data_IF_378396322129
#
_entry.id   IF_378396322129
#
_cell.length_a   1.000
_cell.length_b   1.000
_cell.length_c   1.000
_cell.angle_alpha   90.00
_cell.angle_beta   90.00
_cell.angle_gamma   90.00
#
_symmetry.space_group_name_H-M   'P 1'
#
loop_
_entity.id
_entity.type
_entity.pdbx_description
1 polymer ?
#
# COMPACT_ATOMS: atom_id res chain seq x y z
N UNK A 1 45.86 -34.46 -29.58
CA UNK A 1 44.46 -34.21 -29.22
C UNK A 1 44.56 -32.36 -28.67
N UNK A 2 43.59 -32.63 -29.62
CA UNK A 2 43.15 -30.45 -29.99
C UNK A 2 42.01 -30.29 -28.76
N UNK A 3 42.37 -29.65 -27.79
CA UNK A 3 41.06 -28.90 -26.99
C UNK A 3 40.68 -27.36 -27.45
N UNK A 4 39.89 -26.58 -27.56
CA UNK A 4 40.03 -25.54 -28.10
C UNK A 4 39.40 -24.64 -26.60
N UNK A 5 39.83 -23.67 -26.34
CA UNK A 5 39.70 -22.44 -25.24
C UNK A 5 38.30 -22.08 -25.89
N UNK A 6 37.65 -22.29 -25.60
CA UNK A 6 36.19 -21.10 -25.28
C UNK A 6 36.16 -19.82 -24.61
N UNK A 7 36.38 -18.86 -25.57
CA UNK A 7 36.43 -17.83 -24.17
C UNK A 7 34.80 -17.12 -24.63
N UNK A 8 34.34 -17.34 -23.86
CA UNK A 8 32.95 -16.36 -23.84
C UNK A 8 33.16 -15.35 -22.66
N UNK A 9 33.10 -14.52 -24.05
CA UNK A 9 33.44 -12.92 -23.82
C UNK A 9 31.82 -12.47 -23.31
N UNK A 10 31.09 -12.30 -21.97
CA UNK A 10 30.02 -11.94 -21.13
C UNK A 10 30.07 -10.50 -21.45
N UNK A 11 29.46 -9.86 -22.67
CA UNK A 11 29.50 -8.78 -22.80
C UNK A 11 28.29 -8.17 -21.68
N UNK A 12 28.77 -7.54 -20.69
CA UNK A 12 28.38 -6.65 -19.15
C UNK A 12 27.48 -5.45 -20.21
N UNK A 13 26.32 -5.45 -20.55
CA UNK A 13 25.97 -4.50 -21.11
C UNK A 13 25.22 -3.51 -19.83
N UNK A 14 26.47 -2.82 -18.96
CA UNK A 14 26.12 -1.83 -17.72
C UNK A 14 24.47 -1.09 -18.92
N UNK A 15 23.52 -1.48 -18.29
CA UNK A 15 22.16 -0.53 -18.84
C UNK A 15 22.11 0.20 -17.38
N UNK A 16 23.33 1.53 -17.74
CA UNK A 16 23.06 2.82 -17.16
C UNK A 16 21.77 3.13 -17.18
N UNK A 17 20.52 3.55 -16.68
CA UNK A 17 19.30 4.03 -17.05
C UNK A 17 19.98 5.69 -17.81
N UNK A 18 19.10 6.07 -18.65
CA UNK A 18 20.01 7.21 -18.99
C UNK A 18 18.74 8.63 -18.47
N UNK A 19 19.40 9.51 -18.07
CA UNK A 19 18.92 10.64 -16.90
C UNK A 19 17.98 11.00 -18.19
N UNK A 20 16.65 11.63 -18.11
CA UNK A 20 15.56 12.57 -19.18
C UNK A 20 16.24 13.58 -19.10
N UNK A 21 16.96 14.38 -18.70
CA UNK A 21 18.07 15.42 -18.35
C UNK A 21 19.02 15.32 -19.61
N UNK A 22 19.53 14.06 -19.93
CA UNK A 22 20.47 13.78 -21.22
C UNK A 22 19.83 13.54 -22.79
N UNK A 23 18.51 13.52 -22.53
CA UNK A 23 17.83 13.45 -23.70
C UNK A 23 17.56 14.62 -24.58
N UNK A 24 17.55 14.71 -26.15
CA UNK A 24 17.17 15.82 -26.38
C UNK A 24 15.69 16.21 -26.14
N UNK A 25 15.41 17.77 -26.48
CA UNK A 25 13.60 17.46 -26.63
C UNK A 25 13.70 17.51 -27.60
N UNK A 26 12.00 17.04 -27.48
CA UNK A 26 10.97 16.36 -28.80
C UNK A 26 11.51 17.80 -29.76
N UNK A 27 12.03 17.25 -31.02
CA UNK A 27 12.18 18.05 -31.88
C UNK A 27 11.31 18.23 -33.71
N UNK A 28 11.73 17.57 -33.65
CA UNK A 28 10.41 16.89 -35.18
C UNK A 28 9.11 16.83 -35.34
N UNK A 29 8.61 16.98 -36.01
CA UNK A 29 6.95 17.25 -36.16
C UNK A 29 6.57 15.73 -36.08
N UNK A 30 6.96 14.79 -36.38
CA UNK A 30 6.69 13.50 -35.92
C UNK A 30 6.88 13.09 -34.98
N UNK A 31 7.52 13.26 -34.12
CA UNK A 31 7.18 13.28 -32.34
C UNK A 31 6.42 14.16 -31.52
N UNK A 32 6.44 15.51 -32.05
CA UNK A 32 5.34 16.10 -32.04
C UNK A 32 4.02 15.75 -31.97
N UNK A 33 4.11 15.67 -33.09
CA UNK A 33 2.60 14.58 -33.60
C UNK A 33 2.21 14.00 -32.50
N UNK A 34 3.34 12.87 -32.20
CA UNK A 34 2.73 11.65 -31.62
C UNK A 34 3.01 11.72 -30.15
N UNK A 35 3.21 12.85 -29.19
CA UNK A 35 3.35 13.59 -28.07
C UNK A 35 1.77 13.74 -28.03
N UNK A 36 1.48 14.84 -28.85
CA UNK A 36 -0.12 15.21 -29.13
C UNK A 36 -1.13 14.05 -28.99
N UNK A 37 -0.95 13.04 -29.81
CA UNK A 37 -1.70 12.18 -30.08
C UNK A 37 -2.10 11.28 -28.75
N UNK A 38 -1.15 10.92 -27.53
CA UNK A 38 -1.59 11.17 -25.90
C UNK A 38 -2.33 11.84 -25.42
N UNK A 39 -2.58 12.96 -25.65
CA UNK A 39 -3.07 13.73 -24.91
C UNK A 39 -5.03 13.17 -24.65
N UNK A 40 -5.49 12.79 -25.80
CA UNK A 40 -6.53 12.20 -25.40
C UNK A 40 -6.61 11.19 -24.41
N UNK A 41 -5.86 10.39 -24.69
CA UNK A 41 -5.85 9.21 -22.84
C UNK A 41 -5.94 10.08 -21.61
N UNK A 42 -5.13 10.93 -22.10
CA UNK A 42 -4.09 12.01 -20.64
C UNK A 42 -5.81 12.84 -20.32
N UNK A 43 -6.69 13.35 -20.90
CA UNK A 43 -7.65 13.96 -20.33
C UNK A 43 -8.92 12.65 -20.01
N UNK A 44 -9.30 11.84 -20.45
CA UNK A 44 -10.10 10.33 -20.22
C UNK A 44 -9.22 10.38 -18.84
N UNK A 45 -8.45 9.92 -18.50
CA UNK A 45 -7.84 9.29 -17.29
C UNK A 45 -8.07 10.67 -16.26
N UNK A 46 -8.12 11.84 -16.57
CA UNK A 46 -8.33 13.20 -15.75
C UNK A 46 -9.36 13.31 -15.24
N UNK A 47 -10.37 13.31 -16.77
CA UNK A 47 -11.98 13.44 -16.34
C UNK A 47 -12.57 12.44 -15.55
N UNK A 48 -11.99 11.03 -15.52
CA UNK A 48 -12.46 10.19 -15.34
C UNK A 48 -12.72 10.21 -13.56
N UNK A 49 -10.95 10.88 -13.10
CA UNK A 49 -10.97 11.04 -11.74
C UNK A 49 -11.81 12.75 -10.75
N UNK A 50 -11.35 13.57 -12.04
CA UNK A 50 -11.85 14.56 -11.24
C UNK A 50 -13.60 14.94 -11.27
N UNK A 51 -14.24 13.96 -12.18
CA UNK A 51 -15.96 13.97 -11.82
C UNK A 51 -15.89 13.58 -10.60
N UNK A 52 -14.86 12.72 -9.67
CA UNK A 52 -15.48 12.28 -8.48
C UNK A 52 -14.50 12.15 -7.22
N UNK A 53 -14.25 13.78 -7.64
CA UNK A 53 -13.29 14.21 -6.54
C UNK A 53 -13.64 14.18 -5.16
N UNK A 54 -13.71 14.04 -4.13
CA UNK A 54 -14.11 14.45 -2.54
C UNK A 54 -15.31 13.22 -2.15
N UNK A 55 -15.64 12.19 -3.59
CA UNK A 55 -16.62 10.92 -3.20
C UNK A 55 -15.69 9.64 -2.92
N UNK A 56 -16.99 8.78 -2.77
CA UNK A 56 -16.73 7.08 -3.20
C UNK A 56 -16.64 7.06 -4.49
N UNK A 57 -15.31 6.82 -5.04
CA UNK A 57 -15.44 6.68 -6.59
C UNK A 57 -15.62 5.19 -6.43
N UNK A 58 -16.74 4.82 -8.07
CA UNK A 58 -16.84 3.38 -8.08
C UNK A 58 -15.67 2.39 -8.67
N UNK A 59 -15.52 1.11 -8.44
CA UNK A 59 -14.60 0.77 -9.24
C UNK A 59 -14.57 0.75 -10.68
N UNK A 60 -15.50 0.89 -11.14
CA UNK A 60 -15.46 0.72 -12.60
C UNK A 60 -14.75 2.33 -12.84
N UNK A 61 -14.85 3.55 -12.63
CA UNK A 61 -14.29 4.20 -12.81
C UNK A 61 -12.82 4.64 -12.77
N UNK A 62 -12.44 3.70 -11.53
CA UNK A 62 -10.84 3.64 -11.60
C UNK A 62 -10.47 2.07 -12.36
N UNK A 63 -10.60 1.18 -13.24
CA UNK A 63 -10.92 0.22 -14.32
C UNK A 63 -10.60 1.26 -15.61
N UNK A 64 -12.10 2.07 -15.68
CA UNK A 64 -11.67 3.37 -16.42
C UNK A 64 -10.39 3.89 -16.47
N UNK A 65 -9.63 4.63 -15.86
CA UNK A 65 -8.48 5.51 -15.51
C UNK A 65 -7.81 4.43 -15.58
N UNK A 66 -7.31 3.56 -15.24
CA UNK A 66 -5.95 2.35 -15.27
C UNK A 66 -6.11 1.79 -16.56
N UNK A 67 -7.39 1.95 -17.60
CA UNK A 67 -6.91 1.34 -18.77
C UNK A 67 -6.75 2.84 -19.57
N UNK A 68 -6.81 3.66 -19.75
CA UNK A 68 -6.40 4.84 -19.88
C UNK A 68 -4.75 5.21 -19.64
N UNK A 69 -4.78 4.98 -18.48
CA UNK A 69 -3.27 5.14 -18.32
C UNK A 69 -2.38 4.51 -18.54
N UNK A 70 -2.69 2.83 -19.03
CA UNK A 70 -1.94 1.90 -19.88
C UNK A 70 -2.12 2.12 -20.88
N UNK A 71 -2.66 2.90 -21.47
CA UNK A 71 -2.83 3.32 -22.97
C UNK A 71 -1.46 4.58 -23.70
N UNK A 72 -1.66 5.65 -22.17
CA UNK A 72 -0.78 6.88 -22.41
C UNK A 72 0.82 6.35 -22.36
N UNK A 73 1.02 4.64 -21.28
CA UNK A 73 2.11 4.46 -20.94
C UNK A 73 2.85 3.76 -22.60
N UNK A 74 1.43 3.20 -23.00
CA UNK A 74 2.13 2.38 -24.53
C UNK A 74 2.36 3.80 -25.83
N UNK A 75 1.46 4.64 -25.36
CA UNK A 75 1.56 5.75 -26.70
C UNK A 75 2.43 6.14 -26.45
N UNK A 76 3.27 6.91 -25.13
CA UNK A 76 4.89 7.16 -25.30
C UNK A 76 5.84 6.12 -25.18
N UNK A 77 5.72 5.26 -25.20
CA UNK A 77 7.10 4.07 -25.14
C UNK A 77 7.58 4.55 -26.76
N UNK A 78 7.40 4.88 -27.65
CA UNK A 78 7.98 5.06 -28.95
C UNK A 78 8.90 6.36 -28.98
N UNK A 79 8.29 7.09 -28.02
CA UNK A 79 9.48 8.31 -27.94
C UNK A 79 10.04 8.67 -27.09
N UNK A 80 11.98 9.08 -27.69
CA UNK A 80 12.99 8.80 -27.05
C UNK A 80 13.39 10.73 -26.80
N UNK A 81 12.07 11.61 -26.58
CA UNK A 81 12.75 12.88 -26.24
C UNK A 81 12.35 12.80 -24.69
N UNK A 82 12.97 14.35 -24.14
CA UNK A 82 13.00 14.81 -22.76
C UNK A 82 11.79 14.97 -22.13
N UNK A 83 10.75 15.47 -22.96
CA UNK A 83 9.44 15.81 -22.37
C UNK A 83 8.20 14.20 -22.54
N UNK A 84 8.78 13.70 -23.22
CA UNK A 84 7.95 12.28 -23.24
C UNK A 84 8.25 11.56 -22.15
N UNK A 85 9.83 11.17 -21.80
CA UNK A 85 10.18 10.73 -20.64
C UNK A 85 10.07 11.09 -19.55
N UNK A 86 9.94 12.23 -19.05
CA UNK A 86 9.75 13.15 -18.20
C UNK A 86 7.65 12.85 -17.73
N UNK A 87 7.25 12.82 -19.08
CA UNK A 87 5.89 12.62 -18.66
C UNK A 87 5.56 10.98 -18.23
N UNK A 88 6.04 10.28 -18.95
CA UNK A 88 6.23 8.49 -18.40
C UNK A 88 6.23 8.33 -17.18
N UNK A 89 7.94 8.98 -16.69
CA UNK A 89 8.10 8.65 -15.06
C UNK A 89 7.00 8.99 -14.90
N UNK A 90 5.90 10.82 -15.01
CA UNK A 90 5.09 11.20 -14.17
C UNK A 90 3.83 9.63 -13.96
N UNK A 91 3.53 9.44 -15.27
CA UNK A 91 2.13 8.39 -15.66
C UNK A 91 2.65 6.86 -15.19
N UNK A 92 4.27 6.74 -14.98
CA UNK A 92 3.82 5.52 -14.23
C UNK A 92 3.93 5.53 -13.04
N UNK A 93 3.86 6.48 -12.28
CA UNK A 93 3.64 6.86 -10.97
C UNK A 93 2.30 6.68 -10.72
N UNK A 94 1.62 7.41 -11.48
CA UNK A 94 -0.15 7.83 -11.70
C UNK A 94 -1.10 6.47 -12.06
N UNK A 95 -0.22 6.04 -12.89
CA UNK A 95 -0.74 4.40 -13.32
C UNK A 95 -0.59 3.47 -12.35
N UNK A 96 0.27 3.05 -11.65
CA UNK A 96 0.93 2.71 -10.28
C UNK A 96 -0.35 2.56 -9.57
N UNK A 97 -0.60 4.19 -8.64
CA UNK A 97 -1.53 4.32 -7.81
C UNK A 97 -3.14 4.02 -8.08
N UNK A 98 -2.81 4.36 -9.80
CA UNK A 98 -4.63 3.87 -9.97
C UNK A 98 -4.96 1.92 -9.97
N UNK A 99 -3.65 1.69 -10.28
CA UNK A 99 -3.79 -0.07 -9.97
C UNK A 99 -4.09 -0.36 -8.71
N UNK A 100 -3.33 0.21 -7.55
CA UNK A 100 -3.68 0.20 -6.20
C UNK A 100 -5.09 0.34 -6.07
N UNK A 101 -5.50 1.22 -6.62
CA UNK A 101 -7.31 2.21 -6.34
C UNK A 101 -8.15 0.63 -6.83
N UNK A 102 -7.80 0.27 -8.16
CA UNK A 102 -8.65 -0.50 -9.02
C UNK A 102 -9.07 -1.92 -8.50
N UNK A 103 -7.76 -2.50 -8.13
CA UNK A 103 -7.31 -4.40 -8.21
C UNK A 103 -7.90 -4.25 -6.79
N UNK A 104 -8.26 -3.41 -5.51
CA UNK A 104 -8.64 -3.19 -4.35
C UNK A 104 -7.08 -3.34 -3.18
N UNK A 105 -6.07 -3.43 -4.06
CA UNK A 105 -5.24 -3.65 -3.84
C UNK A 105 -4.36 -3.26 -2.27
N UNK A 106 -4.93 -1.72 -2.23
CA UNK A 106 -5.11 -1.25 -0.60
C UNK A 106 -5.84 -1.78 0.44
N UNK A 107 -6.85 -2.11 0.16
CA UNK A 107 -7.20 -2.93 1.26
C UNK A 107 -6.78 -4.66 1.48
N UNK A 108 -6.24 -5.29 0.75
CA UNK A 108 -5.63 -6.67 0.89
C UNK A 108 -4.16 -6.22 1.67
N UNK A 109 -3.45 -5.30 1.31
CA UNK A 109 -2.22 -4.85 1.97
C UNK A 109 -2.83 -4.25 3.46
N UNK A 110 -3.94 -3.55 3.45
CA UNK A 110 -4.04 -3.77 4.68
C UNK A 110 -4.54 -4.61 5.79
N UNK A 111 -5.06 -5.58 5.26
CA UNK A 111 -5.02 -6.64 5.67
C UNK A 111 -3.96 -8.10 5.79
N UNK A 112 -3.33 -7.90 5.10
CA UNK A 112 -1.83 -8.05 5.40
C UNK A 112 -1.36 -7.92 6.63
N UNK A 113 -1.06 -6.28 6.80
CA UNK A 113 -0.20 -5.91 7.92
C UNK A 113 -1.20 -6.02 9.26
N UNK A 114 -2.59 -5.87 9.25
CA UNK A 114 -3.35 -6.46 10.26
C UNK A 114 -2.53 -7.98 10.50
N UNK A 115 -2.96 -9.11 9.73
CA UNK A 115 -2.87 -10.19 10.01
C UNK A 115 -1.22 -10.07 10.53
N UNK A 116 -0.60 -9.58 10.16
CA UNK A 116 1.10 -9.58 10.95
C UNK A 116 1.25 -9.06 11.95
N UNK A 117 0.34 -7.91 11.96
CA UNK A 117 -0.08 -7.48 13.47
C UNK A 117 -0.48 -8.19 14.55
N UNK A 118 -1.37 -8.98 14.23
CA UNK A 118 -1.74 -10.03 15.24
C UNK A 118 -1.16 -10.90 15.62
N UNK A 119 -0.95 -11.78 14.27
CA UNK A 119 0.03 -12.74 14.39
C UNK A 119 1.39 -12.42 15.83
N UNK A 120 1.51 -11.41 15.87
CA UNK A 120 2.42 -11.23 17.03
C UNK A 120 2.21 -11.31 18.34
N UNK A 121 0.51 -11.21 18.27
CA UNK A 121 -0.12 -11.67 19.73
C UNK A 121 -0.81 -13.08 19.88
N UNK A 122 -0.77 -13.60 18.81
CA UNK A 122 -1.58 -15.23 18.65
C UNK A 122 -0.50 -16.35 19.58
N UNK A 123 -1.24 -17.09 19.77
CA UNK A 123 -0.42 -18.29 19.96
C UNK A 123 -0.18 -19.20 18.91
N UNK A 124 -0.73 -19.27 18.08
CA UNK A 124 -0.63 -19.87 16.65
C UNK A 124 0.50 -19.62 15.81
N UNK A 125 0.95 -21.08 15.67
CA UNK A 125 2.14 -20.91 14.28
C UNK A 125 1.68 -19.69 13.29
N UNK A 126 2.37 -19.28 13.05
CA UNK A 126 2.41 -18.59 11.46
C UNK A 126 3.96 -17.60 10.98
N UNK A 127 3.93 -18.46 10.38
CA UNK A 127 5.68 -17.54 9.49
C UNK A 127 5.78 -16.48 9.39
N UNK A 128 4.51 -15.35 9.63
CA UNK A 128 4.62 -13.93 9.87
C UNK A 128 4.77 -13.45 11.25
N UNK A 129 5.04 -14.19 12.14
CA UNK A 129 6.02 -13.99 13.29
C UNK A 129 7.67 -14.46 12.61
N UNK A 130 7.86 -15.22 11.92
CA UNK A 130 9.83 -14.93 11.62
C UNK A 130 10.20 -14.33 10.87
N UNK A 131 9.13 -13.01 10.42
CA UNK A 131 9.85 -12.05 9.36
C UNK A 131 9.06 -10.53 10.43
N UNK A 132 10.41 -9.48 10.20
CA UNK A 132 10.09 -8.36 10.89
C UNK A 132 9.46 -7.64 9.26
N UNK A 133 8.45 -8.07 9.45
CA UNK A 133 7.49 -6.99 7.60
C UNK A 133 7.27 -5.69 8.43
N UNK A 134 6.78 -5.51 9.45
CA UNK A 134 6.40 -4.28 10.01
C UNK A 134 7.48 -3.56 10.92
N UNK A 135 8.75 -3.62 10.87
CA UNK A 135 9.96 -2.62 11.36
C UNK A 135 10.34 -1.64 10.92
N UNK A 136 9.97 -0.72 11.37
CA UNK A 136 10.75 0.86 11.23
C UNK A 136 12.09 0.76 10.54
N UNK A 137 12.17 -0.16 10.47
CA UNK A 137 14.02 -0.20 9.84
C UNK A 137 13.89 -0.95 8.20
N UNK A 138 13.84 0.10 7.42
CA UNK A 138 13.49 0.48 5.89
C UNK A 138 14.54 -1.25 5.25
N UNK A 139 16.00 -1.30 6.05
CA UNK A 139 16.26 -2.44 5.88
C UNK A 139 16.23 -3.61 5.89
N UNK A 140 15.85 -3.73 7.54
CA UNK A 140 15.19 -5.10 7.57
C UNK A 140 13.90 -5.95 7.63
N UNK A 141 12.82 -4.41 6.97
CA UNK A 141 11.74 -4.68 6.44
C UNK A 141 12.25 -5.05 4.68
N UNK A 142 13.57 -4.36 4.19
CA UNK A 142 13.25 -5.06 2.83
C UNK A 142 13.44 -6.59 2.85
N UNK A 143 14.67 -6.98 4.21
CA UNK A 143 15.31 -8.07 4.28
C UNK A 143 14.24 -8.99 4.48
N UNK A 144 13.38 -8.93 5.39
CA UNK A 144 11.97 -9.21 6.04
C UNK A 144 11.02 -9.85 4.73
N UNK A 145 10.49 -9.21 3.32
CA UNK A 145 10.34 -8.96 2.57
C UNK A 145 11.09 -10.23 1.26
N UNK A 146 12.51 -10.10 1.27
CA UNK A 146 12.82 -10.59 0.53
C UNK A 146 12.86 -12.23 0.95
N UNK A 147 13.39 -12.89 2.38
CA UNK A 147 13.48 -13.53 2.97
C UNK A 147 12.12 -14.49 2.79
N UNK A 148 10.93 -13.22 3.55
CA UNK A 148 9.81 -13.86 3.83
C UNK A 148 8.50 -14.03 2.41
N UNK A 149 8.99 -13.71 1.09
CA UNK A 149 8.36 -13.60 -0.04
C UNK A 149 7.17 -15.01 -0.22
N UNK A 150 7.59 -16.09 0.30
CA UNK A 150 6.46 -17.21 0.06
C UNK A 150 5.31 -16.90 1.24
N UNK A 151 5.64 -16.55 2.51
CA UNK A 151 4.84 -16.09 3.73
C UNK A 151 3.58 -15.04 3.30
N UNK A 152 4.50 -13.93 2.51
CA UNK A 152 3.80 -12.82 2.22
C UNK A 152 2.98 -13.31 0.94
N UNK A 153 2.87 -13.98 -0.07
CA UNK A 153 2.08 -14.22 -1.33
C UNK A 153 1.11 -15.18 -0.51
N UNK A 154 1.50 -16.61 0.04
CA UNK A 154 0.65 -17.42 1.14
C UNK A 154 -0.53 -16.32 1.85
N UNK A 155 0.02 -15.23 2.57
CA UNK A 155 -0.83 -14.70 3.10
C UNK A 155 -1.98 -13.66 2.02
N UNK A 156 -1.75 -13.22 1.22
CA UNK A 156 -1.89 -12.15 -0.35
C UNK A 156 -3.30 -13.45 -0.82
N UNK A 157 -3.01 -14.80 -0.74
CA UNK A 157 -3.74 -16.06 -1.33
C UNK A 157 -5.16 -15.72 -0.42
N UNK A 158 -4.57 -15.99 0.76
CA UNK A 158 -5.95 -16.32 1.58
C UNK A 158 -6.94 -15.20 1.86
N UNK A 159 -6.21 -13.95 1.77
CA UNK A 159 -6.80 -12.48 2.06
C UNK A 159 -7.20 -11.82 0.96
N UNK A 160 -7.17 -12.01 0.09
CA UNK A 160 -7.22 -11.10 -1.04
C UNK A 160 -7.82 -11.96 -2.31
N UNK A 161 -8.38 -10.91 -3.15
CA UNK A 161 -8.64 -12.00 -4.70
C UNK A 161 -7.47 -11.64 -5.58
N UNK A 162 -7.88 -12.84 -6.66
CA UNK A 162 -6.63 -13.47 -7.64
C UNK A 162 -6.31 -12.35 -8.05
N UNK A 163 -6.45 -11.20 -8.67
CA UNK A 163 -6.00 -10.25 -9.31
C UNK A 163 -4.98 -9.88 -8.41
N UNK A 164 -4.94 -9.13 -7.16
CA UNK A 164 -4.50 -8.86 -6.23
C UNK A 164 -3.33 -10.27 -6.05
N UNK A 165 -3.17 -11.57 -5.96
CA UNK A 165 -2.28 -12.02 -5.91
C UNK A 165 -1.42 -12.25 -7.27
N UNK A 166 -2.14 -12.01 -8.58
CA UNK A 166 -1.40 -12.14 -9.55
C UNK A 166 -0.50 -10.72 -9.85
N UNK A 167 -1.32 -9.81 -9.23
CA UNK A 167 -0.02 -8.25 -9.47
C UNK A 167 0.88 -8.09 -8.50
N UNK A 168 1.11 -8.69 -7.16
CA UNK A 168 2.17 -8.56 -6.33
C UNK A 168 3.15 -10.12 -6.48
N UNK A 169 2.32 -11.22 -7.28
CA UNK A 169 3.52 -12.22 -8.09
C UNK A 169 4.29 -11.21 -9.03
N UNK A 170 3.41 -10.89 -9.91
CA UNK A 170 4.54 -10.08 -11.16
C UNK A 170 5.02 -9.18 -10.97
N UNK A 171 4.61 -8.38 -9.70
CA UNK A 171 5.48 -7.33 -9.41
C UNK A 171 6.05 -7.15 -8.13
N UNK A 172 6.03 -7.85 -7.60
CA UNK A 172 7.03 -8.36 -6.25
C UNK A 172 7.91 -7.73 -5.68
N UNK A 173 9.28 -7.54 -6.86
CA UNK A 173 10.36 -6.94 -6.65
C UNK A 173 9.81 -5.17 -6.42
N UNK A 174 9.08 -4.46 -7.50
CA UNK A 174 8.70 -3.38 -7.40
C UNK A 174 8.12 -3.16 -6.53
N UNK A 175 7.46 -3.88 -5.73
CA UNK A 175 6.20 -3.87 -4.33
C UNK A 175 7.55 -3.91 -3.28
N UNK A 176 8.72 -4.69 -3.09
CA UNK A 176 9.70 -4.54 -2.13
C UNK A 176 9.97 -3.19 -2.24
N UNK A 177 10.78 -2.68 -3.59
CA UNK A 177 11.81 -2.06 -3.29
C UNK A 177 10.78 -0.56 -3.02
N UNK A 178 9.37 -0.25 -3.33
CA UNK A 178 8.21 0.55 -2.91
C UNK A 178 7.90 0.91 -1.49
N UNK A 179 8.00 -0.56 -0.60
CA UNK A 179 7.81 -0.48 0.88
C UNK A 179 9.07 -0.18 1.67
N UNK A 180 10.16 -0.52 1.42
CA UNK A 180 11.75 -0.43 1.63
C UNK A 180 12.35 0.78 1.54
N UNK A 181 12.39 1.56 0.00
CA UNK A 181 13.02 2.56 -0.15
C UNK A 181 12.15 3.86 -0.22
N UNK A 182 12.52 4.36 0.89
CA UNK A 182 12.19 6.14 1.00
C UNK A 182 12.62 7.05 -0.22
N UNK A 183 11.59 7.55 -1.20
CA UNK A 183 11.94 8.42 -2.74
C UNK A 183 12.76 9.20 -2.03
N UNK A 184 13.64 9.87 -3.09
CA UNK A 184 13.97 11.21 -2.75
C UNK A 184 13.34 12.20 -2.57
N UNK A 185 12.29 12.68 -3.87
CA UNK A 185 11.00 13.40 -3.04
C UNK A 185 9.92 13.11 -1.71
N UNK A 186 10.13 13.83 -0.92
CA UNK A 186 9.08 13.87 0.06
C UNK A 186 7.68 13.65 -0.02
N UNK A 187 7.24 13.68 -0.99
CA UNK A 187 5.64 13.89 -2.01
C UNK A 187 4.83 12.67 -0.64
N UNK A 188 3.96 12.98 -0.39
CA UNK A 188 3.00 11.69 0.22
C UNK A 188 1.86 11.16 -0.78
N UNK A 189 1.92 11.69 -1.73
CA UNK A 189 1.04 11.04 -2.59
C UNK A 189 2.16 10.28 -3.37
N UNK A 190 3.66 9.79 -3.43
CA UNK A 190 4.59 8.89 -3.65
C UNK A 190 4.11 7.39 -3.03
N UNK A 191 4.13 6.01 -3.79
CA UNK A 191 3.30 5.05 -3.19
C UNK A 191 4.33 4.75 -2.41
N UNK A 192 5.32 4.67 -1.85
CA UNK A 192 5.86 4.58 -0.41
C UNK A 192 5.36 4.65 0.69
N UNK A 193 4.78 6.32 0.83
CA UNK A 193 4.08 6.71 1.89
C UNK A 193 2.66 6.63 1.68
N UNK A 194 1.62 6.36 1.27
CA UNK A 194 0.55 5.48 0.71
C UNK A 194 0.34 4.38 0.73
N UNK A 195 1.64 3.28 0.69
CA UNK A 195 1.73 1.80 1.02
C UNK A 195 2.13 1.94 2.60
N UNK A 196 3.40 2.44 2.82
CA UNK A 196 3.37 2.52 4.82
C UNK A 196 2.03 2.90 5.55
N UNK A 197 1.80 3.87 5.00
CA UNK A 197 0.26 4.47 5.90
C UNK A 197 -1.11 3.49 5.73
N UNK A 198 -0.98 2.59 5.57
CA UNK A 198 -1.72 1.06 5.02
C UNK A 198 -1.53 0.10 6.34
N UNK A 199 -0.36 -0.19 6.61
CA UNK A 199 -0.57 -0.37 8.33
C UNK A 199 -1.41 0.22 9.79
N UNK A 200 -1.25 1.83 9.49
CA UNK A 200 -2.23 2.38 10.29
C UNK A 200 -3.85 1.94 10.02
N UNK A 201 -4.03 2.25 8.87
CA UNK A 201 -5.25 1.53 8.24
C UNK A 201 -5.55 0.33 8.67
N UNK A 202 -5.04 -0.45 7.86
CA UNK A 202 -5.22 -1.83 9.12
C UNK A 202 -5.43 -2.38 10.55
N UNK A 203 -4.78 -1.07 11.21
CA UNK A 203 -5.09 -1.01 12.51
C UNK A 203 -6.37 -0.20 12.80
N UNK A 204 -6.32 0.71 12.21
CA UNK A 204 -8.10 1.53 12.34
C UNK A 204 -9.15 0.33 11.63
N UNK A 205 -8.73 -0.17 10.77
CA UNK A 205 -10.00 -0.74 10.12
C UNK A 205 -10.55 -2.26 11.20
N UNK A 206 -9.37 -2.71 11.88
CA UNK A 206 -9.36 -3.82 12.70
C UNK A 206 -10.10 -3.23 14.22
N UNK A 207 -10.05 -2.45 14.43
CA UNK A 207 -10.26 -1.43 15.97
C UNK A 207 -11.63 -1.44 15.46
N UNK A 208 -12.12 -1.13 14.69
CA UNK A 208 -13.54 -0.58 13.70
C UNK A 208 -14.64 -2.14 13.43
N UNK A 209 -14.01 -3.15 13.38
CA UNK A 209 -15.15 -4.28 13.14
C UNK A 209 -14.63 -4.45 14.35
N UNK A 210 -13.81 -4.71 15.53
CA UNK A 210 -14.01 -5.25 16.85
C UNK A 210 -15.05 -4.19 17.58
N UNK A 211 -14.86 -3.01 17.91
CA UNK A 211 -15.65 -2.22 18.07
C UNK A 211 -17.24 -2.38 17.38
N UNK A 212 -17.28 -2.97 16.27
CA UNK A 212 -18.59 -3.64 15.82
C UNK A 212 -19.25 -4.86 16.24
N UNK A 213 -18.29 -5.94 16.48
CA UNK A 213 -18.25 -7.10 17.32
C UNK A 213 -18.71 -6.80 19.08
N UNK A 214 -18.30 -5.70 19.59
CA UNK A 214 -18.50 -5.45 20.51
C UNK A 214 -19.76 -5.23 20.89
N UNK A 215 -20.69 -4.01 20.05
CA UNK A 215 -21.65 -3.69 20.12
C UNK A 215 -23.03 -4.62 19.92
N UNK A 216 -22.80 -5.65 18.70
CA UNK A 216 -23.48 -6.62 18.61
C UNK A 216 -24.08 -7.69 19.94
N UNK A 217 -22.84 -7.87 20.77
CA UNK A 217 -22.70 -8.73 22.08
C UNK A 217 -22.81 -7.42 22.96
N UNK A 218 -23.84 -6.29 22.81
CA UNK A 218 -24.44 -5.65 24.08
C UNK A 218 -22.80 -4.76 25.13
N UNK A 219 -21.98 -5.11 24.21
CA UNK A 219 -20.71 -4.14 24.93
C UNK A 219 -19.49 -5.31 25.81
N UNK A 220 -20.70 -6.54 25.95
CA UNK A 220 -19.42 -7.90 26.29
C UNK A 220 -17.92 -7.83 25.80
N UNK A 221 -17.33 -7.73 26.79
CA UNK A 221 -15.85 -8.15 26.42
C UNK A 221 -15.31 -8.26 27.38
N UNK A 222 -14.14 -9.44 27.44
CA UNK A 222 -13.04 -9.50 28.22
C UNK A 222 -11.97 -8.26 28.47
N UNK A 223 -11.63 -8.00 29.57
CA UNK A 223 -10.25 -7.51 29.69
C UNK A 223 -9.21 -7.17 29.23
N UNK A 224 -8.88 -8.65 28.95
CA UNK A 224 -7.84 -8.57 27.80
C UNK A 224 -7.94 -8.40 26.23
N UNK A 225 -9.66 -8.79 25.85
CA UNK A 225 -9.99 -8.02 24.37
C UNK A 225 -9.95 -6.67 24.39
N UNK A 226 -10.30 -5.90 25.48
CA UNK A 226 -10.56 -4.47 25.52
C UNK A 226 -9.05 -4.11 25.75
N UNK A 227 -8.42 -4.60 26.53
CA UNK A 227 -6.95 -3.99 26.51
C UNK A 227 -5.99 -4.20 25.30
N UNK A 228 -6.67 -5.48 24.87
CA UNK A 228 -5.72 -5.70 23.42
C UNK A 228 -6.16 -4.61 21.99
N UNK A 229 -7.63 -4.10 22.51
CA UNK A 229 -8.14 -3.04 21.26
C UNK A 229 -7.50 -1.30 21.70
N UNK A 230 -6.70 -1.03 23.20
CA UNK A 230 -6.50 -0.11 23.50
C UNK A 230 -5.26 0.14 22.66
N UNK A 231 -4.31 -1.13 23.27
CA UNK A 231 -2.75 -1.00 22.70
C UNK A 231 -2.63 -0.92 20.81
N UNK A 232 -3.64 -1.47 20.31
CA UNK A 232 -4.18 -1.20 18.80
C UNK A 232 -4.64 -0.08 18.67
N UNK A 233 -5.04 0.77 19.53
CA UNK A 233 -5.39 1.93 19.17
C UNK A 233 -4.15 3.07 19.10
N UNK A 234 -3.48 3.22 20.44
CA UNK A 234 -2.46 3.39 20.68
C UNK A 234 -1.40 3.28 19.55
N UNK A 235 -0.85 2.32 19.17
CA UNK A 235 -0.26 1.82 17.74
C UNK A 235 -0.56 2.48 16.42
N UNK A 236 -2.15 2.20 16.64
CA UNK A 236 -2.13 3.15 15.17
C UNK A 236 -2.47 4.83 15.56
N UNK A 237 -2.89 5.37 16.39
CA UNK A 237 -2.56 6.76 16.83
C UNK A 237 -0.99 7.27 16.54
N UNK A 238 0.04 6.70 16.72
CA UNK A 238 1.37 6.71 16.70
C UNK A 238 1.82 6.27 15.39
N UNK A 239 1.21 5.42 14.41
CA UNK A 239 1.30 5.37 13.08
C UNK A 239 0.95 6.07 12.12
N UNK A 240 0.01 6.74 12.44
CA UNK A 240 -0.61 7.91 12.01
C UNK A 240 -0.01 8.83 12.04
N UNK A 241 0.56 9.19 13.30
CA UNK A 241 1.42 10.48 13.52
C UNK A 241 2.54 10.72 12.73
N UNK A 242 3.14 9.12 12.56
CA UNK A 242 4.58 9.68 11.82
C UNK A 242 4.03 9.27 10.53
N UNK A 243 3.22 9.38 10.14
CA UNK A 243 2.76 9.36 8.19
C UNK A 243 2.37 10.75 7.90
N UNK A 244 2.59 11.23 6.83
CA UNK A 244 2.15 12.21 6.35
C UNK A 244 1.08 12.32 5.18
N UNK A 245 0.57 11.10 5.27
CA UNK A 245 -0.92 10.92 4.12
C UNK A 245 -2.25 11.07 5.41
N UNK A 246 -2.24 11.56 6.97
CA UNK A 246 -2.90 11.34 7.26
C UNK A 246 -3.61 12.69 7.74
N UNK A 247 -5.05 13.13 7.43
CA UNK A 247 -5.13 14.57 8.25
C UNK A 247 -5.34 14.86 9.22
N UNK A 248 -5.52 16.09 9.69
CA UNK A 248 -6.12 16.50 11.48
C UNK A 248 -7.53 15.37 11.22
N UNK A 249 -8.30 15.69 10.15
CA UNK A 249 -9.79 15.16 10.62
C UNK A 249 -9.19 13.28 10.80
N UNK A 250 -8.43 12.36 10.49
CA UNK A 250 -7.91 11.47 10.36
C UNK A 250 -8.09 11.14 12.19
N UNK A 251 -6.69 11.90 12.39
CA UNK A 251 -6.14 12.09 13.71
C UNK A 251 -7.44 12.16 15.06
N UNK A 252 -8.28 13.24 14.16
CA UNK A 252 -9.58 13.43 15.41
C UNK A 252 -10.50 11.78 15.15
N UNK A 253 -10.60 11.51 14.50
CA UNK A 253 -11.35 10.03 14.22
C UNK A 253 -10.89 8.73 14.86
N UNK A 254 -9.85 8.81 15.06
CA UNK A 254 -8.83 8.18 15.23
C UNK A 254 -8.80 7.96 17.41
N UNK A 255 -8.69 9.34 17.54
CA UNK A 255 -8.67 9.81 19.19
C UNK A 255 -9.86 9.69 19.50
N UNK A 256 -11.41 10.08 18.70
CA UNK A 256 -12.70 9.75 19.50
C UNK A 256 -12.96 8.18 19.57
N UNK A 257 -12.53 7.16 17.95
CA UNK A 257 -12.35 5.66 18.57
C UNK A 257 -11.27 5.11 19.60
N UNK A 258 -10.57 5.49 19.66
CA UNK A 258 -9.67 5.19 20.97
C UNK A 258 -10.18 6.15 22.75
N UNK A 259 -10.88 6.76 22.70
CA UNK A 259 -11.34 7.94 23.72
C UNK A 259 -12.64 6.62 24.43
N UNK A 260 -13.26 5.90 23.39
CA UNK A 260 -14.72 5.48 23.82
C UNK A 260 -14.22 4.19 23.99
N UNK A 261 -13.16 3.36 23.92
CA UNK A 261 -12.37 2.28 24.58
C UNK A 261 -11.85 2.31 25.56
N UNK A 262 -11.06 3.70 25.75
CA UNK A 262 -10.68 3.58 27.08
C UNK A 262 -11.70 3.35 27.98
N UNK A 263 -13.33 4.38 28.07
CA UNK A 263 -13.92 4.65 28.33
C UNK A 263 -14.27 3.18 29.00
N UNK A 264 -14.82 2.18 27.75
CA UNK A 264 -15.42 1.32 28.02
C UNK A 264 -14.58 0.11 29.32
N UNK A 265 -13.37 -0.26 29.15
CA UNK A 265 -11.95 -0.14 30.25
C UNK A 265 -12.54 0.24 31.60
N UNK A 266 -12.63 1.41 31.50
CA UNK A 266 -13.02 1.75 33.37
C UNK A 266 -13.93 1.53 33.65
N UNK A 267 -15.13 1.60 32.89
CA UNK A 267 -16.89 0.77 32.99
C UNK A 267 -16.13 -0.93 33.19
N UNK A 268 -15.63 -1.76 32.23
CA UNK A 268 -15.09 -3.05 32.81
C UNK A 268 -14.61 -3.22 34.31
N UNK A 269 -13.40 -2.11 34.44
CA UNK A 269 -12.69 -2.43 35.70
C UNK A 269 -13.60 -2.10 36.74
N UNK A 270 -14.43 -1.32 36.99
CA UNK A 270 -15.53 -1.16 38.13
C UNK A 270 -16.72 -2.14 38.26
N UNK A 271 -16.66 -3.21 37.07
CA UNK A 271 -17.71 -3.82 37.65
C UNK A 271 -17.03 -5.46 38.09
N UNK A 272 -15.59 -5.32 38.01
CA UNK A 272 -14.83 -6.41 38.90
C UNK A 272 -15.04 -6.49 40.23
N UNK A 273 -15.56 -5.47 41.32
CA UNK A 273 -15.54 -5.13 42.02
C UNK A 273 -17.21 -5.32 42.75
N UNK A 274 -18.21 -5.71 41.84
CA UNK A 274 -19.41 -6.04 42.47
C UNK A 274 -19.85 -7.68 42.12
N UNK A 275 -19.85 -8.29 43.22
CA UNK A 275 -19.75 -9.60 43.29
C UNK A 275 -20.99 -10.65 43.11
N UNK A 276 -21.77 -10.00 41.78
CA UNK A 276 -23.18 -9.86 41.82
C UNK A 276 -23.25 -10.58 39.87
N UNK A 277 -21.88 -10.32 39.33
CA UNK A 277 -21.93 -11.19 38.18
C UNK A 277 -22.64 -10.70 36.88
N UNK A 278 -23.72 -9.60 37.29
CA UNK A 278 -24.06 -9.15 36.20
C UNK A 278 -23.40 -7.49 35.26
N UNK A 279 -22.67 -7.67 34.53
CA UNK A 279 -22.36 -6.20 33.73
C UNK A 279 -22.47 -6.62 32.22
N UNK A 280 -23.52 -5.79 31.82
CA UNK A 280 -24.12 -5.53 30.33
C UNK A 280 -23.83 -6.46 29.49
#
# INVERSE_FOLDING_TARGET
>A
MNLPLLISTLLLVACSAIHPKDLPKCETDEELLTFLSCLPETDEMEMALRTHKGKNIPIQVYQKAAKACENILVCLAPLNCREAQEAKLEFEIKCENLAYMNLNLRSCLAKFFTKAYLAQFSSDSSCLKDYSFLDKDLTKRRDAYSNGKSCFLDTIRSECNKDALEYYTKRYQKFVTTISMKPAEEKCSHPHYQFNSLQCKGLEDEITSRVGHLKERNNRASAVEVSQMIQMCKDAQTCMKDSCVFSTADHESMGKRCTILQKLLAVSDSCSSDLEGNCL
#
